data_IF_790275153531
#
_entry.id   IF_790275153531
#
_cell.length_a   1.000
_cell.length_b   1.000
_cell.length_c   1.000
_cell.angle_alpha   90.00
_cell.angle_beta   90.00
_cell.angle_gamma   90.00
#
_symmetry.space_group_name_H-M   'P 1'
#
loop_
_entity.id
_entity.type
_entity.pdbx_description
1 polymer ?
#
# COMPACT_ATOMS: atom_id res chain seq x y z
N UNK A 1 25.90 5.17 -20.46
CA UNK A 1 24.55 5.72 -20.43
C UNK A 1 23.46 4.65 -19.49
N UNK A 2 23.48 4.37 -18.35
CA UNK A 2 22.35 3.46 -17.75
C UNK A 2 21.25 3.80 -18.22
N UNK A 3 20.82 3.38 -18.78
CA UNK A 3 19.33 3.44 -19.39
C UNK A 3 18.47 2.53 -18.05
N UNK A 4 17.35 3.24 -17.91
CA UNK A 4 16.22 3.00 -17.19
C UNK A 4 15.74 1.76 -16.79
N UNK A 5 15.47 1.28 -15.47
CA UNK A 5 15.20 0.44 -15.02
C UNK A 5 13.41 -0.20 -15.52
N UNK A 6 13.60 -0.87 -16.15
CA UNK A 6 11.56 -1.12 -16.42
C UNK A 6 11.28 -1.04 -15.07
N UNK A 7 9.56 -0.79 -15.58
CA UNK A 7 9.29 -1.20 -14.26
C UNK A 7 8.48 -2.77 -14.13
N UNK A 8 8.73 -3.85 -15.37
CA UNK A 8 8.35 -5.09 -15.01
C UNK A 8 10.28 -5.68 -14.11
N UNK A 9 11.18 -5.05 -14.36
CA UNK A 9 12.09 -5.29 -13.66
C UNK A 9 11.95 -5.49 -12.17
N UNK A 10 11.82 -3.63 -11.65
CA UNK A 10 11.74 -3.70 -10.42
C UNK A 10 10.17 -4.36 -9.84
N UNK A 11 9.51 -4.82 -10.51
CA UNK A 11 8.16 -5.38 -10.53
C UNK A 11 9.08 -6.94 -9.77
N UNK A 12 9.53 -7.64 -10.70
CA UNK A 12 10.05 -9.03 -10.77
C UNK A 12 10.52 -8.81 -9.41
N UNK A 13 11.86 -7.73 -8.78
CA UNK A 13 12.90 -7.78 -7.67
C UNK A 13 11.85 -7.81 -6.38
N UNK A 14 10.71 -6.76 -6.32
CA UNK A 14 9.31 -6.99 -5.66
C UNK A 14 8.60 -8.50 -5.13
N UNK A 15 8.23 -9.03 -6.34
CA UNK A 15 7.80 -10.38 -6.12
C UNK A 15 8.89 -11.09 -5.76
N UNK A 16 10.23 -11.15 -5.88
CA UNK A 16 10.92 -12.53 -5.61
C UNK A 16 11.13 -12.36 -4.12
N UNK A 17 11.62 -10.52 -3.59
CA UNK A 17 11.47 -10.61 -2.54
C UNK A 17 10.38 -10.88 -1.19
N UNK A 18 8.98 -10.49 -2.03
CA UNK A 18 8.38 -10.98 -1.00
C UNK A 18 8.04 -12.79 -0.80
N UNK A 19 8.11 -13.09 -2.42
CA UNK A 19 7.83 -14.61 -2.22
C UNK A 19 9.49 -15.49 -1.17
N UNK A 20 10.43 -15.29 -1.59
CA UNK A 20 11.31 -15.29 -0.47
C UNK A 20 11.43 -15.40 0.84
N UNK A 21 11.17 -14.29 0.93
CA UNK A 21 10.49 -13.96 2.44
C UNK A 21 9.45 -14.91 3.09
N UNK A 22 8.19 -14.64 2.30
CA UNK A 22 7.14 -15.98 2.72
C UNK A 22 7.68 -17.28 3.16
N UNK A 23 8.04 -17.69 2.25
CA UNK A 23 8.88 -18.97 1.56
C UNK A 23 9.50 -19.17 3.34
N UNK A 24 10.64 -18.42 3.47
CA UNK A 24 11.35 -18.46 4.69
C UNK A 24 10.58 -18.47 5.62
N UNK A 25 9.60 -17.04 6.21
CA UNK A 25 8.64 -17.41 7.23
C UNK A 25 7.52 -18.38 7.40
N UNK A 26 7.23 -18.98 6.51
CA UNK A 26 6.75 -20.54 6.54
C UNK A 26 7.07 -21.62 7.10
N UNK A 27 8.60 -21.38 6.49
CA UNK A 27 9.52 -22.32 7.03
C UNK A 27 10.34 -22.14 8.76
N UNK A 28 10.41 -21.20 8.62
CA UNK A 28 10.93 -20.60 10.36
C UNK A 28 10.28 -19.39 10.87
N UNK A 29 8.78 -19.61 11.29
CA UNK A 29 7.78 -18.75 11.28
C UNK A 29 8.51 -17.69 13.04
N UNK A 30 9.57 -17.92 13.66
CA UNK A 30 9.77 -17.39 14.91
C UNK A 30 10.49 -15.85 14.22
N UNK A 31 9.83 -15.00 14.89
CA UNK A 31 10.22 -13.28 14.50
C UNK A 31 11.87 -12.90 14.29
N UNK A 32 12.85 -13.46 15.31
CA UNK A 32 14.02 -12.73 15.29
C UNK A 32 14.36 -13.89 14.21
N UNK A 33 14.28 -14.97 13.90
CA UNK A 33 14.67 -16.03 12.13
C UNK A 33 14.85 -14.76 11.27
N UNK A 34 13.14 -14.48 11.37
CA UNK A 34 12.77 -13.55 10.32
C UNK A 34 13.43 -12.11 9.95
N UNK A 35 14.11 -11.88 11.23
CA UNK A 35 14.55 -10.61 11.25
C UNK A 35 16.32 -10.66 10.74
N UNK A 36 16.88 -12.01 11.15
CA UNK A 36 18.02 -12.25 10.37
C UNK A 36 18.02 -12.73 9.07
N UNK A 37 16.73 -13.03 8.52
CA UNK A 37 16.78 -13.16 6.88
C UNK A 37 16.44 -11.93 6.45
N UNK A 38 15.53 -11.17 6.70
CA UNK A 38 15.51 -9.77 6.57
C UNK A 38 16.59 -8.98 6.25
N UNK A 39 17.31 -8.82 7.34
CA UNK A 39 18.86 -7.92 7.48
C UNK A 39 19.96 -8.73 6.55
N UNK A 40 19.67 -9.82 5.79
CA UNK A 40 20.41 -10.45 5.32
C UNK A 40 20.42 -9.84 3.83
N UNK A 41 18.95 -9.65 3.26
CA UNK A 41 18.55 -8.98 2.01
C UNK A 41 19.66 -7.89 1.91
N UNK A 42 19.94 -7.52 0.32
CA UNK A 42 20.81 -6.37 -0.21
C UNK A 42 19.88 -5.30 -0.68
N UNK A 43 18.15 -5.52 -0.99
CA UNK A 43 17.55 -4.53 -1.63
C UNK A 43 16.79 -3.77 -0.56
N UNK A 44 17.27 -2.66 -0.34
CA UNK A 44 16.75 -1.20 0.69
C UNK A 44 15.56 -0.62 -0.29
N UNK A 45 15.42 -0.47 -1.72
CA UNK A 45 14.67 0.01 -1.94
C UNK A 45 13.46 -0.44 -1.79
N UNK A 46 12.99 -1.78 -1.85
CA UNK A 46 11.97 -2.24 -1.70
C UNK A 46 11.85 -3.15 -0.51
N UNK A 47 12.60 -2.83 0.49
CA UNK A 47 12.83 -4.22 1.88
C UNK A 47 11.26 -4.17 2.62
N UNK A 48 10.57 -3.16 2.74
CA UNK A 48 9.73 -3.31 3.34
C UNK A 48 8.15 -4.19 2.73
N UNK A 49 8.65 -4.88 1.74
CA UNK A 49 8.00 -5.82 1.48
C UNK A 49 8.40 -7.03 1.97
N UNK A 50 9.15 -7.34 1.86
CA UNK A 50 9.73 -8.28 3.18
C UNK A 50 9.15 -8.36 4.36
N UNK A 51 8.56 -6.69 5.22
CA UNK A 51 7.95 -7.15 6.18
C UNK A 51 6.61 -7.31 5.73
N UNK A 52 5.62 -7.37 4.58
CA UNK A 52 4.47 -7.21 4.23
C UNK A 52 4.70 -9.02 4.18
N UNK A 53 5.57 -9.56 3.70
CA UNK A 53 5.54 -11.13 3.06
C UNK A 53 5.51 -11.56 4.63
N UNK A 54 6.67 -11.36 5.73
CA UNK A 54 6.61 -12.00 6.98
C UNK A 54 5.14 -11.58 7.57
N UNK A 55 4.35 -10.75 8.15
CA UNK A 55 3.86 -10.58 8.22
C UNK A 55 2.27 -10.85 7.73
N UNK A 56 2.25 -11.31 6.78
CA UNK A 56 1.24 -11.87 6.02
C UNK A 56 1.45 -13.28 6.52
N UNK A 57 2.36 -13.84 7.04
CA UNK A 57 2.68 -15.48 7.19
C UNK A 57 2.33 -15.81 8.86
N UNK A 58 3.06 -14.48 9.67
CA UNK A 58 2.42 -14.73 10.74
C UNK A 58 1.40 -14.53 11.25
N UNK A 59 0.14 -13.62 10.30
CA UNK A 59 -0.84 -13.42 10.65
C UNK A 59 -1.77 -14.99 10.49
N UNK A 60 -1.53 -15.58 9.07
CA UNK A 60 -2.10 -17.02 8.84
C UNK A 60 -1.86 -17.89 10.32
N UNK A 61 -0.66 -18.08 10.83
CA UNK A 61 -0.75 -19.11 11.42
C UNK A 61 -0.95 -18.32 13.19
N UNK A 62 -1.36 -17.49 13.31
CA UNK A 62 -1.63 -17.26 14.31
C UNK A 62 -3.36 -17.11 14.76
N UNK A 63 -3.83 -16.44 13.08
CA UNK A 63 -5.55 -17.50 12.56
C UNK A 63 -5.61 -18.74 12.88
N UNK A 64 -4.40 -19.43 12.09
CA UNK A 64 -5.04 -21.20 12.26
C UNK A 64 -4.58 -21.84 13.55
N UNK A 65 -3.74 -20.98 15.01
CA UNK A 65 -3.83 -21.47 15.95
C UNK A 65 -4.61 -20.92 16.75
N UNK A 66 -6.03 -20.31 16.07
CA UNK A 66 -6.57 -19.60 17.04
C UNK A 66 -6.73 -18.50 18.14
N UNK A 67 -5.36 -17.65 17.88
CA UNK A 67 -4.49 -16.80 19.18
C UNK A 67 -4.89 -15.77 18.21
N UNK A 68 -5.20 -14.43 18.90
CA UNK A 68 -5.58 -13.28 18.98
C UNK A 68 -4.00 -11.91 18.19
N UNK A 69 -3.64 -12.40 16.86
CA UNK A 69 -2.25 -11.92 16.14
C UNK A 69 -1.39 -11.68 17.21
N UNK A 70 -1.09 -12.73 18.33
CA UNK A 70 -0.07 -12.82 19.26
C UNK A 70 1.71 -12.52 18.30
N UNK A 71 1.66 -13.36 17.55
CA UNK A 71 3.04 -13.76 16.80
C UNK A 71 3.30 -12.48 15.75
N UNK A 72 2.04 -11.58 15.03
CA UNK A 72 2.26 -10.65 14.07
C UNK A 72 2.15 -9.23 15.10
N UNK A 73 1.82 -9.46 16.16
CA UNK A 73 1.64 -7.74 17.24
C UNK A 73 3.23 -8.08 17.45
N UNK A 74 3.47 -9.42 18.13
CA UNK A 74 5.42 -9.00 18.92
C UNK A 74 5.68 -8.55 17.06
N UNK A 75 6.02 -9.25 16.23
CA UNK A 75 6.88 -8.55 15.56
C UNK A 75 6.71 -7.29 14.81
N UNK A 76 5.26 -6.41 14.61
CA UNK A 76 5.23 -5.15 14.50
C UNK A 76 5.98 -4.63 15.66
N UNK A 77 5.44 -4.72 17.35
CA UNK A 77 5.89 -4.21 18.07
C UNK A 77 7.79 -3.76 18.26
N UNK A 78 7.95 -4.86 17.82
CA UNK A 78 10.03 -4.97 18.10
C UNK A 78 10.78 -4.95 17.57
N UNK A 79 10.15 -5.69 15.69
CA UNK A 79 10.87 -5.65 14.92
C UNK A 79 10.32 -4.33 13.38
N UNK A 80 9.64 -3.95 13.13
CA UNK A 80 8.67 -3.38 11.96
C UNK A 80 8.07 -2.26 11.87
N UNK A 81 8.21 -1.72 13.18
CA UNK A 81 7.48 -0.24 13.78
C UNK A 81 7.69 1.11 12.17
N UNK A 82 8.94 0.73 11.27
CA UNK A 82 9.32 1.48 10.48
C UNK A 82 8.44 1.32 9.29
N UNK A 83 8.16 0.07 9.23
CA UNK A 83 7.84 -0.55 8.17
C UNK A 83 6.25 -1.00 8.38
N UNK A 84 5.34 -0.18 9.51
CA UNK A 84 4.31 -0.45 10.06
C UNK A 84 3.32 -0.60 9.21
N UNK A 85 3.02 0.04 7.95
CA UNK A 85 2.35 0.60 6.94
C UNK A 85 2.14 -1.01 6.17
N UNK A 86 3.47 -1.99 5.69
CA UNK A 86 3.62 -2.73 5.48
C UNK A 86 2.95 -4.08 5.87
N UNK A 87 3.18 -3.85 7.27
CA UNK A 87 2.79 -4.97 8.48
C UNK A 87 1.51 -5.03 8.29
N UNK A 88 0.54 -3.55 8.55
CA UNK A 88 -0.76 -4.02 8.80
C UNK A 88 -1.32 -4.51 6.81
N UNK A 89 -1.03 -3.79 5.98
CA UNK A 89 -1.13 -4.37 4.20
C UNK A 89 -0.95 -5.94 4.61
N UNK A 90 0.56 -6.96 4.90
CA UNK A 90 0.14 -8.34 5.46
C UNK A 90 -0.78 -8.67 5.69
N UNK A 91 -1.50 -8.56 6.76
CA UNK A 91 -3.01 -8.58 7.67
C UNK A 91 -4.06 -8.73 7.04
N UNK A 92 -3.80 -7.42 5.92
CA UNK A 92 -5.15 -7.62 5.09
C UNK A 92 -4.90 -8.57 3.86
N UNK A 93 -3.67 -8.95 3.51
CA UNK A 93 -3.43 -9.91 2.48
C UNK A 93 -4.08 -11.73 3.38
N UNK A 94 -3.93 -11.90 4.50
CA UNK A 94 -4.39 -12.79 5.26
C UNK A 94 -5.65 -12.92 4.92
N UNK A 95 -6.34 -11.81 5.97
CA UNK A 95 -7.94 -11.33 5.55
C UNK A 95 -8.61 -12.20 4.45
N UNK A 96 -7.57 -11.14 3.07
CA UNK A 96 -8.29 -11.80 2.09
C UNK A 96 -8.17 -13.16 1.94
N UNK A 97 -7.04 -13.69 1.64
CA UNK A 97 -7.05 -15.08 1.48
C UNK A 97 -7.89 -15.88 2.10
N UNK A 98 -8.03 -16.11 3.56
CA UNK A 98 -8.80 -16.68 4.73
C UNK A 98 -10.27 -15.95 4.68
N UNK A 99 -10.63 -14.87 3.91
CA UNK A 99 -12.01 -14.37 3.51
C UNK A 99 -13.24 -13.98 4.92
N UNK A 100 -12.22 -13.59 5.93
CA UNK A 100 -12.39 -13.08 7.12
C UNK A 100 -13.08 -11.63 7.19
N UNK A 101 -13.78 -11.33 8.18
CA UNK A 101 -13.97 -9.42 8.29
C UNK A 101 -12.83 -8.96 8.96
N UNK A 102 -12.00 -7.95 8.80
CA UNK A 102 -11.10 -7.73 9.49
C UNK A 102 -11.64 -6.80 10.36
N UNK A 103 -12.81 -6.03 10.11
CA UNK A 103 -13.55 -5.32 11.38
C UNK A 103 -12.79 -5.32 12.97
N UNK A 104 -13.08 -6.37 14.11
CA UNK A 104 -12.36 -6.67 14.78
C UNK A 104 -10.73 -6.17 15.36
N UNK A 105 -9.87 -6.20 14.07
CA UNK A 105 -8.77 -5.58 14.11
C UNK A 105 -8.18 -4.08 13.92
N UNK A 106 -9.56 -3.46 12.93
CA UNK A 106 -9.75 -2.16 12.52
C UNK A 106 -9.89 -1.54 13.73
N UNK A 107 -10.77 -2.17 14.61
CA UNK A 107 -11.88 -1.50 16.05
C UNK A 107 -10.48 -0.98 16.98
N UNK A 108 -9.44 -2.23 16.55
CA UNK A 108 -8.67 -2.63 18.52
C UNK A 108 -7.48 -2.48 18.08
N UNK A 109 -6.91 -2.22 16.75
CA UNK A 109 -5.56 -1.45 16.61
C UNK A 109 -5.14 -0.08 16.28
N UNK A 110 -4.05 -0.11 16.26
CA UNK A 110 -3.63 1.16 16.10
C UNK A 110 -4.85 2.07 14.61
N UNK A 111 -5.20 3.14 15.11
CA UNK A 111 -6.64 3.66 14.22
C UNK A 111 -6.41 4.55 13.07
N UNK A 112 -4.82 4.83 12.81
CA UNK A 112 -3.65 5.58 11.89
C UNK A 112 -3.66 4.32 10.67
N UNK A 113 -3.11 2.96 11.04
CA UNK A 113 -2.76 2.40 9.95
C UNK A 113 -4.01 1.04 9.82
N UNK A 114 -4.79 0.39 10.96
CA UNK A 114 -5.93 -0.19 11.09
C UNK A 114 -6.63 -0.17 9.58
N UNK A 115 -6.69 0.63 9.02
CA UNK A 115 -7.78 0.50 8.11
C UNK A 115 -6.63 -0.06 6.55
N UNK A 116 -5.63 0.37 6.70
CA UNK A 116 -4.54 -0.40 5.37
C UNK A 116 -4.51 -1.98 5.42
N UNK A 117 -5.45 -2.73 6.57
CA UNK A 117 -6.08 -4.01 6.08
C UNK A 117 -6.89 -4.41 5.04
N UNK A 118 -7.33 -3.27 4.87
CA UNK A 118 -8.54 -3.41 3.85
C UNK A 118 -8.14 -2.71 2.64
N UNK A 119 -7.22 -2.04 2.78
CA UNK A 119 -5.86 -2.00 0.90
C UNK A 119 -5.72 -3.29 1.26
N UNK A 120 -4.69 -3.80 1.65
CA UNK A 120 -3.84 -5.67 1.89
C UNK A 120 -5.54 -6.26 1.52
N UNK A 121 -6.17 -6.23 1.97
CA UNK A 121 -7.23 -7.06 1.17
C UNK A 121 -8.16 -6.73 -0.08
N UNK A 122 -8.43 -5.43 -0.32
CA UNK A 122 -8.45 -4.89 -1.66
C UNK A 122 -7.19 -5.28 -2.63
N UNK A 123 -6.08 -5.18 -2.38
CA UNK A 123 -5.08 -5.72 -3.30
C UNK A 123 -5.18 -6.95 -3.58
N UNK A 124 -5.12 -8.15 -2.64
CA UNK A 124 -5.36 -9.33 -2.86
C UNK A 124 -6.14 -9.62 -3.45
N UNK A 125 -7.58 -9.15 -3.47
CA UNK A 125 -9.18 -9.50 -4.26
C UNK A 125 -8.54 -8.89 -5.93
N UNK A 126 -8.07 -7.88 -5.82
CA UNK A 126 -7.99 -7.38 -7.72
C UNK A 126 -6.70 -8.21 -8.04
N UNK A 127 -5.91 -9.01 -7.28
CA UNK A 127 -4.66 -9.88 -7.57
C UNK A 127 -5.34 -10.97 -8.06
N UNK A 128 -5.95 -11.90 -6.88
CA UNK A 128 -6.54 -13.50 -7.50
C UNK A 128 -8.05 -13.34 -7.57
N UNK A 129 -8.59 -12.48 -7.17
CA UNK A 129 -10.11 -12.00 -7.66
C UNK A 129 -10.76 -11.20 -9.00
N UNK A 130 -10.02 -10.82 -9.86
CA UNK A 130 -9.69 -9.67 -10.69
C UNK A 130 -11.22 -9.38 -11.17
N UNK A 131 -11.94 -11.00 -11.44
CA UNK A 131 -13.21 -11.03 -12.43
C UNK A 131 -13.76 -10.66 -11.34
N UNK A 132 -14.07 -10.89 -10.40
CA UNK A 132 -15.27 -10.66 -9.15
C UNK A 132 -15.75 -9.43 -9.00
N UNK A 133 -13.96 -9.17 -8.66
CA UNK A 133 -14.48 -7.53 -7.85
C UNK A 133 -14.72 -6.38 -9.36
N UNK A 134 -14.45 -7.40 -10.73
CA UNK A 134 -14.64 -6.09 -11.89
C UNK A 134 -16.32 -6.47 -11.93
N UNK A 135 -16.92 -7.59 -11.43
CA UNK A 135 -17.98 -7.87 -11.25
C UNK A 135 -19.08 -7.55 -10.02
N UNK A 136 -18.65 -6.56 -9.22
CA UNK A 136 -19.22 -5.99 -8.07
C UNK A 136 -19.40 -7.09 -7.01
N UNK A 137 -18.50 -8.01 -7.08
CA UNK A 137 -18.65 -9.14 -6.07
C UNK A 137 -17.38 -8.48 -4.88
N UNK A 138 -17.57 -8.27 -3.70
CA UNK A 138 -17.38 -7.62 -2.69
C UNK A 138 -17.34 -8.79 -1.58
N UNK A 139 -16.52 -8.26 -0.82
CA UNK A 139 -16.51 -9.03 0.82
C UNK A 139 -18.06 -8.87 1.38
N UNK A 140 -18.85 -9.70 1.58
CA UNK A 140 -20.26 -9.68 2.14
C UNK A 140 -20.45 -8.71 3.64
N UNK A 141 -19.31 -8.51 4.46
CA UNK A 141 -19.20 -7.21 5.94
C UNK A 141 -18.81 -6.09 5.27
N UNK A 142 -17.89 -5.51 4.17
CA UNK A 142 -18.19 -4.88 3.75
C UNK A 142 -18.53 -3.21 4.32
N UNK A 143 -18.17 -2.44 5.10
CA UNK A 143 -18.29 -1.66 5.41
C UNK A 143 -18.48 0.01 4.65
N UNK A 144 -19.43 0.68 4.66
CA UNK A 144 -19.11 1.63 3.59
C UNK A 144 -17.62 2.68 3.95
N UNK A 145 -17.45 2.37 4.95
CA UNK A 145 -15.69 2.82 5.59
C UNK A 145 -14.77 2.43 4.51
N UNK A 146 -14.78 1.19 4.77
CA UNK A 146 -13.88 -0.28 4.28
C UNK A 146 -13.85 0.17 2.72
N UNK A 147 -15.15 -0.14 2.53
CA UNK A 147 -15.39 0.21 0.88
C UNK A 147 -14.03 1.15 0.37
N UNK A 148 -14.40 2.16 0.68
CA UNK A 148 -12.78 3.35 -0.26
C UNK A 148 -11.38 2.24 0.35
N UNK A 149 -11.60 2.00 1.11
CA UNK A 149 -9.90 1.85 0.98
C UNK A 149 -9.44 0.41 0.79
N UNK A 150 -10.54 -0.38 0.77
CA UNK A 150 -10.41 -1.66 -0.37
C UNK A 150 -10.48 -1.39 -1.89
N UNK A 151 -11.04 -0.40 -2.63
CA UNK A 151 -11.20 0.02 -3.67
C UNK A 151 -9.62 0.87 -3.83
N UNK A 152 -8.64 0.97 -2.79
CA UNK A 152 -7.69 2.03 -3.15
C UNK A 152 -6.90 0.46 -3.22
N UNK A 153 -6.80 -0.03 -2.24
CA UNK A 153 -6.32 -1.68 -2.64
C UNK A 153 -6.16 -2.54 -3.77
N UNK A 154 -7.23 -2.26 -4.29
CA UNK A 154 -7.68 -2.74 -5.74
C UNK A 154 -7.03 -2.31 -7.06
N UNK A 155 -7.28 -0.83 -6.84
CA UNK A 155 -6.27 -0.01 -7.86
C UNK A 155 -5.05 0.16 -7.90
N UNK A 156 -4.27 -0.21 -6.56
CA UNK A 156 -2.94 -0.65 -6.51
C UNK A 156 -2.55 -2.38 -7.62
N UNK A 157 -3.41 -3.41 -7.01
CA UNK A 157 -2.92 -4.65 -7.58
C UNK A 157 -3.48 -3.84 -9.16
N UNK A 158 -4.28 -3.37 -9.62
CA UNK A 158 -4.13 -3.15 -11.17
C UNK A 158 -2.62 -2.68 -11.56
N UNK A 159 -2.57 -1.87 -10.93
CA UNK A 159 -1.54 -1.23 -11.49
C UNK A 159 -0.42 -2.00 -11.92
N UNK A 160 -0.31 -3.03 -10.58
CA UNK A 160 1.22 -4.14 -10.71
C UNK A 160 0.35 -4.64 -11.70
N UNK A 161 -1.16 -5.19 -12.13
CA UNK A 161 -1.32 -6.25 -13.76
C UNK A 161 -1.13 -5.17 -14.73
N UNK A 162 -0.94 -4.39 -14.67
CA UNK A 162 -1.04 -3.70 -16.18
C UNK A 162 0.68 -3.07 -16.04
N UNK A 163 1.36 -3.21 -15.09
CA UNK A 163 3.19 -3.38 -15.66
C UNK A 163 3.14 -2.17 -15.97
N UNK A 164 2.79 -1.23 -15.63
CA UNK A 164 2.68 0.51 -15.92
C UNK A 164 2.92 0.58 -17.48
N UNK A 165 1.97 0.02 -18.13
CA UNK A 165 1.48 -0.02 -19.68
C UNK A 165 -0.24 0.66 -19.53
N UNK A 166 -0.19 2.22 -20.06
CA UNK A 166 -0.91 3.20 -20.31
C UNK A 166 -2.14 2.10 -20.45
N UNK A 167 -2.15 1.87 -21.97
CA UNK A 167 -3.41 1.26 -22.80
C UNK A 167 -4.15 0.53 -21.64
N UNK A 168 -3.44 -0.51 -21.01
CA UNK A 168 -3.96 -1.43 -20.14
C UNK A 168 -4.68 -0.77 -19.30
N UNK A 169 -3.81 0.29 -18.40
CA UNK A 169 -4.68 1.09 -17.48
C UNK A 169 -5.72 2.09 -17.99
N UNK A 170 -5.76 2.59 -18.77
CA UNK A 170 -7.18 3.25 -19.35
C UNK A 170 -8.13 2.31 -19.48
N UNK A 171 -8.28 0.80 -20.46
CA UNK A 171 -9.08 0.30 -20.62
C UNK A 171 -9.65 -0.50 -19.33
N UNK A 172 -8.38 -0.43 -18.16
CA UNK A 172 -9.02 -1.07 -16.48
C UNK A 172 -10.11 0.16 -15.82
N UNK A 173 -9.46 1.13 -16.19
CA UNK A 173 -9.97 2.56 -15.52
C UNK A 173 -11.35 2.47 -16.38
N UNK A 174 -12.18 2.09 -17.36
CA UNK A 174 -13.30 2.50 -17.84
C UNK A 174 -14.00 1.17 -17.31
N UNK A 175 -13.80 0.31 -17.02
CA UNK A 175 -14.56 -0.80 -16.09
C UNK A 175 -14.69 -0.55 -14.55
N UNK A 176 -14.25 0.41 -13.94
CA UNK A 176 -13.97 0.53 -12.75
C UNK A 176 -15.52 1.69 -12.29
N UNK A 177 -16.14 0.90 -11.22
CA UNK A 177 -17.78 1.47 -11.36
C UNK A 177 -17.69 3.45 -10.46
N UNK A 178 -18.25 3.88 -11.52
CA UNK A 178 -17.89 5.30 -10.95
C UNK A 178 -17.88 6.09 -9.76
N UNK A 179 -18.43 5.71 -8.75
CA UNK A 179 -18.72 5.75 -7.45
C UNK A 179 -17.30 5.28 -6.67
N UNK A 180 -16.23 4.83 -6.95
CA UNK A 180 -14.68 4.06 -6.59
C UNK A 180 -13.82 4.42 -7.60
N UNK A 181 -14.03 5.43 -8.78
CA UNK A 181 -12.79 5.92 -9.36
C UNK A 181 -11.96 6.76 -8.63
N UNK A 182 -12.54 7.44 -7.85
CA UNK A 182 -11.57 8.20 -6.78
C UNK A 182 -10.56 7.61 -5.85
N UNK A 183 -11.28 6.41 -5.56
CA UNK A 183 -10.18 5.18 -4.34
C UNK A 183 -9.53 4.60 -5.30
N UNK A 184 -9.79 4.38 -6.40
CA UNK A 184 -9.04 3.38 -7.60
C UNK A 184 -7.81 4.19 -8.20
N UNK A 185 -7.84 5.66 -8.63
CA UNK A 185 -6.74 6.70 -8.87
C UNK A 185 -6.02 7.01 -7.65
N UNK A 186 -6.54 6.59 -6.47
CA UNK A 186 -5.99 6.93 -5.54
C UNK A 186 -4.31 5.50 -4.91
N UNK A 187 -4.96 4.46 -5.58
CA UNK A 187 -4.70 3.00 -5.35
C UNK A 187 -3.73 3.02 -6.80
N UNK A 188 -3.70 3.99 -7.84
CA UNK A 188 -3.06 3.62 -8.90
C UNK A 188 -1.87 5.18 -8.42
N UNK A 189 -2.00 6.13 -7.80
CA UNK A 189 -1.11 6.87 -7.32
C UNK A 189 0.07 6.44 -6.32
N UNK A 190 -0.27 5.45 -4.94
CA UNK A 190 0.30 5.05 -4.34
C UNK A 190 1.19 3.88 -5.05
N UNK A 191 0.77 3.00 -5.62
CA UNK A 191 1.80 2.07 -6.59
C UNK A 191 2.61 2.51 -7.10
N UNK A 192 2.23 3.58 -8.30
CA UNK A 192 3.06 4.12 -9.45
C UNK A 192 4.43 4.38 -8.31
N UNK A 193 3.96 5.40 -7.66
CA UNK A 193 5.00 5.93 -6.39
C UNK A 193 6.02 5.36 -5.50
N UNK A 194 5.44 3.82 -5.19
CA UNK A 194 5.75 3.32 -4.54
C UNK A 194 6.85 2.56 -5.34
N UNK A 195 6.31 1.91 -6.72
CA UNK A 195 6.82 0.88 -7.51
C UNK A 195 8.34 1.70 -8.66
N UNK A 196 7.75 2.68 -9.02
CA UNK A 196 8.78 3.40 -9.92
C UNK A 196 8.95 3.05 -10.87
N UNK A 197 10.04 3.50 -12.14
CA UNK A 197 10.46 3.21 -13.29
C UNK A 197 10.12 3.50 -14.26
N UNK A 198 9.19 5.05 -14.13
CA UNK A 198 8.69 5.57 -15.41
C UNK A 198 9.58 6.95 -15.69
N UNK A 199 9.70 7.14 -16.69
CA UNK A 199 10.22 8.64 -17.05
C UNK A 199 8.85 9.74 -16.73
N UNK A 200 9.68 10.97 -16.57
CA UNK A 200 8.78 12.32 -15.95
C UNK A 200 7.74 12.31 -17.42
N UNK A 201 8.05 11.99 -18.63
CA UNK A 201 6.69 12.41 -19.40
C UNK A 201 5.79 11.22 -19.14
N UNK A 202 5.95 10.04 -18.78
CA UNK A 202 5.09 8.85 -18.61
C UNK A 202 3.98 9.04 -17.19
N UNK A 203 4.62 9.80 -16.16
CA UNK A 203 4.02 10.87 -14.69
C UNK A 203 3.09 11.54 -15.63
N UNK A 204 3.32 12.39 -16.03
CA UNK A 204 2.74 13.73 -16.75
C UNK A 204 1.51 13.09 -17.53
N UNK A 205 1.59 12.12 -18.50
CA UNK A 205 0.91 11.43 -18.99
C UNK A 205 -0.69 10.64 -17.94
N UNK A 206 0.37 9.72 -16.80
CA UNK A 206 -0.71 9.41 -16.00
C UNK A 206 -1.55 10.30 -15.29
N UNK A 207 -0.91 11.40 -15.65
CA UNK A 207 -1.39 12.54 -14.25
C UNK A 207 -2.73 13.13 -15.46
N UNK A 208 -2.36 13.12 -16.37
CA UNK A 208 -3.74 13.56 -17.29
C UNK A 208 -4.81 12.72 -17.56
N UNK A 209 -4.54 11.43 -17.75
CA UNK A 209 -5.42 10.23 -17.72
C UNK A 209 -5.93 10.41 -15.80
N UNK A 210 -5.47 10.74 -15.24
CA UNK A 210 -6.30 10.73 -13.78
C UNK A 210 -7.38 11.49 -13.90
N UNK A 211 -7.59 12.55 -14.69
CA UNK A 211 -8.66 13.35 -15.05
C UNK A 211 -8.97 14.08 -13.78
N UNK A 212 -10.46 14.20 -13.36
CA UNK A 212 -10.88 14.50 -12.08
C UNK A 212 -10.14 13.80 -11.06
N UNK A 213 -9.64 13.04 -11.23
CA UNK A 213 -9.22 11.94 -9.66
C UNK A 213 -7.77 12.36 -9.75
N UNK A 214 -6.88 13.58 -9.93
CA UNK A 214 -6.20 13.99 -9.93
C UNK A 214 -5.61 14.64 -8.73
N UNK A 215 -6.37 15.12 -7.73
CA UNK A 215 -6.61 15.21 -5.98
C UNK A 215 -6.49 13.51 -5.41
N UNK A 216 -7.09 12.50 -5.84
CA UNK A 216 -6.88 11.18 -5.19
C UNK A 216 -5.42 10.36 -5.69
N UNK A 217 -4.52 10.62 -7.34
CA UNK A 217 -3.92 10.15 -7.39
C UNK A 217 -2.67 11.18 -6.53
N UNK A 218 -2.62 12.50 -6.62
CA UNK A 218 -1.49 12.60 -5.68
C UNK A 218 -1.62 12.25 -4.41
N UNK A 219 -2.91 12.26 -3.80
CA UNK A 219 -3.38 11.61 -2.29
C UNK A 219 -2.42 10.14 -1.87
N UNK A 220 -2.85 9.57 -2.94
CA UNK A 220 -1.92 8.07 -3.42
C UNK A 220 -0.67 7.65 -2.84
N UNK A 221 -0.09 9.17 -3.87
CA UNK A 221 1.12 9.44 -4.08
C UNK A 221 2.05 9.79 -2.53
N UNK A 222 1.39 10.72 -1.74
CA UNK A 222 1.77 11.20 -0.56
C UNK A 222 1.54 9.97 0.93
N UNK A 223 0.56 9.36 0.57
CA UNK A 223 0.69 7.98 1.23
C UNK A 223 2.20 7.46 0.82
N UNK A 224 2.16 7.06 -0.20
CA UNK A 224 3.50 6.31 -0.56
C UNK A 224 4.65 7.22 -0.16
N UNK A 225 5.29 8.35 -0.18
CA UNK A 225 6.24 9.38 0.31
C UNK A 225 6.00 9.29 1.91
N UNK A 226 4.62 8.94 2.69
CA UNK A 226 4.90 8.69 3.98
C UNK A 226 5.85 7.43 4.49
N UNK A 227 4.98 6.47 3.89
CA UNK A 227 5.73 5.03 4.00
C UNK A 227 7.06 5.13 3.80
N UNK A 228 7.55 5.82 2.21
CA UNK A 228 9.12 5.53 2.13
C UNK A 228 9.46 6.15 3.26
N UNK A 229 9.51 7.43 3.50
CA UNK A 229 10.12 7.90 4.62
C UNK A 229 10.18 7.34 6.19
N UNK A 230 8.82 6.32 6.26
CA UNK A 230 8.71 5.90 7.88
C UNK A 230 10.18 4.80 7.98
N UNK A 231 10.10 4.17 6.53
CA UNK A 231 10.69 3.47 6.30
C UNK A 231 12.19 3.46 6.11
N UNK A 232 12.80 4.88 5.63
CA UNK A 232 14.01 5.56 5.48
C UNK A 232 14.45 4.84 3.92
N UNK A 233 13.10 4.20 2.88
CA UNK A 233 13.54 4.18 1.69
C UNK A 233 12.89 5.35 0.52
N UNK A 234 13.27 6.47 0.80
CA UNK A 234 13.08 7.73 -0.42
C UNK A 234 13.98 7.37 -1.42
N UNK A 235 13.57 7.12 -2.53
CA UNK A 235 14.44 6.89 -4.00
C UNK A 235 14.43 8.60 -4.74
N UNK A 236 15.01 8.74 -5.82
CA UNK A 236 15.30 9.37 -6.50
C UNK A 236 14.08 9.50 -7.22
N UNK A 237 12.71 8.91 -7.84
CA UNK A 237 11.70 8.69 -8.32
C UNK A 237 10.74 9.02 -7.37
N UNK A 238 10.99 9.11 -6.06
CA UNK A 238 9.72 9.42 -5.21
C UNK A 238 10.24 10.51 -5.23
N UNK A 239 10.79 11.33 -5.13
CA UNK A 239 11.57 12.84 -5.26
C UNK A 239 10.73 13.74 -6.70
N UNK A 240 10.96 12.72 -7.66
CA UNK A 240 10.62 13.32 -8.81
C UNK A 240 9.39 13.33 -9.14
N UNK A 241 8.16 12.38 -8.78
CA UNK A 241 6.90 12.17 -8.08
C UNK A 241 6.26 13.38 -7.24
N UNK A 242 7.26 13.52 -6.09
CA UNK A 242 6.85 14.78 -4.94
C UNK A 242 6.76 16.05 -6.07
N UNK A 243 7.97 16.15 -6.48
CA UNK A 243 8.27 17.72 -7.71
C UNK A 243 6.71 17.65 -8.56
N UNK A 244 6.71 16.54 -9.45
CA UNK A 244 5.44 16.58 -10.39
C UNK A 244 4.23 16.70 -10.49
N UNK A 245 3.87 15.73 -8.89
CA UNK A 245 2.12 15.92 -8.88
C UNK A 245 2.13 16.73 -7.64
N UNK A 246 2.83 16.69 -6.60
CA UNK A 246 2.69 17.71 -5.72
C UNK A 246 3.43 19.03 -5.98
N UNK A 247 4.17 19.46 -6.63
CA UNK A 247 5.05 20.76 -6.82
C UNK A 247 6.00 21.14 -5.71
N UNK A 248 6.23 20.24 -4.79
CA UNK A 248 6.90 20.41 -3.62
C UNK A 248 7.98 19.87 -3.50
N UNK A 249 8.96 19.80 -2.84
CA UNK A 249 10.66 18.86 -2.45
C UNK A 249 9.40 18.39 -1.49
N UNK A 250 10.54 16.76 -1.75
CA UNK A 250 10.10 15.92 -0.72
C UNK A 250 10.01 15.78 0.29
N UNK A 251 11.30 16.61 0.78
CA UNK A 251 11.50 17.44 2.78
C UNK A 251 10.41 18.03 3.27
N UNK A 252 9.97 19.19 1.90
CA UNK A 252 8.79 20.19 2.30
C UNK A 252 7.69 18.87 2.86
N UNK A 253 6.89 18.25 1.60
CA UNK A 253 6.13 16.89 1.82
C UNK A 253 6.26 16.61 3.26
N UNK A 254 7.41 15.70 3.11
CA UNK A 254 7.58 14.83 4.77
C UNK A 254 7.63 16.04 5.88
N UNK A 255 8.05 16.92 5.66
CA UNK A 255 7.61 17.76 6.92
C UNK A 255 6.02 18.24 7.23
N UNK A 256 5.37 18.65 6.14
CA UNK A 256 3.53 18.89 5.99
C UNK A 256 3.37 17.70 6.48
N UNK A 257 3.32 16.72 6.27
CA UNK A 257 3.10 15.11 6.77
C UNK A 257 3.32 14.95 8.34
N UNK A 258 4.53 15.60 8.68
CA UNK A 258 4.69 15.09 10.33
C UNK A 258 4.16 16.04 11.43
N UNK A 259 4.07 17.65 10.81
CA UNK A 259 4.09 19.17 11.49
C UNK A 259 1.94 19.65 11.31
N UNK A 260 1.91 19.44 10.63
CA UNK A 260 0.48 19.75 10.52
C UNK A 260 -0.42 18.35 11.28
N UNK A 261 -1.73 18.96 11.81
CA UNK A 261 -2.30 18.08 12.59
C UNK A 261 -2.81 16.86 11.49
N UNK A 262 -2.17 16.16 11.14
CA UNK A 262 -2.00 14.81 10.64
C UNK A 262 -1.05 14.05 11.17
N UNK A 263 -0.76 14.01 12.54
CA UNK A 263 0.32 13.40 13.08
C UNK A 263 -0.91 13.06 14.43
N UNK A 264 -1.40 11.44 14.54
CA UNK A 264 -2.61 11.37 15.27
C UNK A 264 -2.46 10.18 16.54
N UNK A 265 -1.76 11.43 17.40
CA UNK A 265 -1.46 11.40 18.84
C UNK A 265 -3.41 11.31 19.80
N UNK A 266 -3.73 11.46 19.41
CA UNK A 266 -5.60 11.16 19.84
C UNK A 266 -6.68 9.91 19.32
N UNK A 267 -6.83 8.64 19.71
CA UNK A 267 -7.08 7.56 19.43
C UNK A 267 -8.77 8.13 19.22
N UNK A 268 -8.75 8.26 17.80
CA UNK A 268 -10.43 8.33 16.89
C UNK A 268 -10.41 7.27 15.29
N UNK A 269 -11.20 6.26 15.16
CA UNK A 269 -11.22 5.53 14.23
C UNK A 269 -11.81 6.22 12.60
N UNK A 270 -11.99 7.55 13.54
CA UNK A 270 -12.34 8.61 12.04
C UNK A 270 -11.45 9.10 11.74
N UNK A 271 -10.00 9.15 12.20
CA UNK A 271 -9.06 10.23 12.08
C UNK A 271 -8.33 9.91 10.42
N UNK A 272 -7.97 8.34 10.46
CA UNK A 272 -7.94 7.65 8.78
C UNK A 272 -8.23 8.06 7.63
N UNK A 273 -9.78 8.51 8.02
CA UNK A 273 -10.96 8.92 6.83
C UNK A 273 -10.64 10.29 6.74
N UNK A 274 -10.75 11.45 7.86
CA UNK A 274 -10.41 12.73 7.53
C UNK A 274 -8.97 12.61 7.37
N UNK A 275 -7.83 12.27 7.54
CA UNK A 275 -6.59 12.50 7.13
C UNK A 275 -6.33 12.07 5.90
N UNK A 276 -7.34 11.42 5.23
CA UNK A 276 -7.20 10.73 3.66
C UNK A 276 -7.92 12.34 3.27
N UNK A 277 -9.39 12.45 3.80
CA UNK A 277 -9.42 14.07 2.93
C UNK A 277 -9.09 15.05 2.63
N UNK A 278 -8.72 14.93 4.27
CA UNK A 278 -7.21 16.44 3.83
C UNK A 278 -5.93 16.67 2.65
N UNK A 279 -5.63 14.85 2.93
CA UNK A 279 -4.54 14.76 1.65
C UNK A 279 -5.13 15.03 0.38
N UNK A 280 -6.96 14.31 0.19
CA UNK A 280 -7.31 14.57 -1.63
C UNK A 280 -7.52 16.37 -1.97
N UNK A 281 -8.00 17.07 -0.69
CA UNK A 281 -7.66 18.44 -0.85
C UNK A 281 -6.46 19.05 -1.28
N UNK A 282 -5.51 18.72 -0.49
CA UNK A 282 -3.92 18.66 -0.64
C UNK A 282 -3.04 19.42 0.16
N UNK A 283 -2.11 20.30 -0.18
CA UNK A 283 -1.38 21.33 0.69
C UNK A 283 -1.76 22.92 0.29
N UNK A 284 -2.86 22.92 0.78
CA UNK A 284 -2.87 24.60 1.02
C UNK A 284 -1.88 25.73 1.08
N UNK A 285 -1.22 26.56 0.46
CA UNK A 285 -0.21 27.01 -0.12
C UNK A 285 -0.67 28.35 0.92
#
# INVERSE_FOLDING_TARGET
MKSEYKIADKMAVLQDLFKSTKAFAEAQPEPSSIMAFIHKQTEEEFISIAYEAAAMVLALQDLEKGTDLDSWQYFLDNYAKEHAVQVYIGLGWACGQERLDPMQWIETLNPLFAWRIWDGYGYYDGFFRKRKVLQGVFPEKISKKGLPVYWQGVGRSFWYTCKGNKTKLQKVSTQIPSNYQADFWRGIGLANTYVGGQSRKECQEIWQMAGPYQAQLRAGALLAIKSRSDAKTIVAYTEMIAEEWCKLPVLKIIDLLKNKVLDSTVADIVIYHTWIEKLDEGFDN
#
